data_IF_250465676886
#
_entry.id   IF_250465676886
#
_cell.length_a   1.000
_cell.length_b   1.000
_cell.length_c   1.000
_cell.angle_alpha   90.00
_cell.angle_beta   90.00
_cell.angle_gamma   90.00
#
_symmetry.space_group_name_H-M   'P 1'
#
loop_
_entity.id
_entity.type
_entity.pdbx_description
1 polymer ?
#
# COMPACT_ATOMS: atom_id res chain seq x y z
N UNK A 1 10.41 0.93 12.06
CA UNK A 1 8.51 0.32 11.09
C UNK A 1 7.86 -0.47 11.93
N UNK A 2 7.33 -0.10 12.23
CA UNK A 2 6.41 -0.25 13.64
C UNK A 2 5.49 -2.15 12.17
N UNK A 3 5.57 -3.18 12.86
CA UNK A 3 5.46 -4.53 11.75
C UNK A 3 4.10 -4.64 12.06
N UNK A 4 3.37 -4.52 10.48
CA UNK A 4 2.09 -5.09 10.24
C UNK A 4 1.34 -6.10 11.07
N UNK A 5 0.24 -5.71 11.56
CA UNK A 5 -0.77 -6.91 12.15
C UNK A 5 -1.53 -8.15 10.74
N UNK A 6 -1.50 -7.55 9.57
CA UNK A 6 -2.00 -7.75 8.49
C UNK A 6 -1.52 -7.35 6.83
N UNK A 7 -1.16 -8.16 6.24
CA UNK A 7 -0.29 -7.39 4.79
C UNK A 7 -1.42 -8.01 3.74
N UNK A 8 -2.13 -7.58 2.74
CA UNK A 8 -2.83 -7.64 2.04
C UNK A 8 -2.21 -7.93 0.15
N UNK A 9 -2.17 -9.22 -0.43
CA UNK A 9 -1.87 -8.78 -1.76
C UNK A 9 -2.68 -7.70 -2.53
N UNK A 10 -1.59 -6.74 -3.35
CA UNK A 10 -3.06 -5.88 -3.70
C UNK A 10 -1.94 -6.37 -6.05
N UNK A 11 -1.25 -7.32 -6.06
CA UNK A 11 -0.80 -7.36 -7.16
C UNK A 11 -1.59 -7.10 -8.80
N UNK A 12 -2.80 -7.41 -8.21
CA UNK A 12 -3.87 -7.06 -9.59
C UNK A 12 -4.16 -5.44 -9.40
N UNK A 13 -4.00 -5.23 -8.34
CA UNK A 13 -4.99 -3.68 -8.11
C UNK A 13 -3.42 -2.39 -7.98
N UNK A 14 -2.56 -3.00 -8.35
CA UNK A 14 -1.45 -1.68 -8.39
C UNK A 14 -1.83 -0.33 -9.69
N UNK A 15 -2.41 -1.16 -10.37
CA UNK A 15 -2.17 0.06 -11.41
C UNK A 15 -3.73 1.02 -11.16
N UNK A 16 -4.48 0.28 -10.58
CA UNK A 16 -5.79 1.08 -9.89
C UNK A 16 -5.40 2.37 -8.52
N UNK A 17 -5.03 1.49 -8.24
CA UNK A 17 -3.70 2.19 -6.63
C UNK A 17 -3.30 3.56 -6.93
N UNK A 18 -2.51 3.57 -8.28
CA UNK A 18 -1.58 3.89 -9.48
C UNK A 18 -2.72 5.56 -9.84
N UNK A 19 -3.87 4.68 -10.53
CA UNK A 19 -4.52 5.70 -11.25
C UNK A 19 -5.45 6.86 -9.87
N UNK A 20 -6.11 6.05 -8.76
CA UNK A 20 -6.59 6.27 -7.90
C UNK A 20 -6.18 7.95 -7.20
N UNK A 21 -4.24 7.69 -7.02
CA UNK A 21 -3.33 8.37 -6.63
C UNK A 21 -3.44 10.06 -7.83
N UNK A 22 -3.15 9.27 -9.07
CA UNK A 22 -2.99 9.96 -9.98
C UNK A 22 -4.64 11.87 -9.91
N UNK A 23 -5.58 10.78 -9.65
CA UNK A 23 -6.55 12.13 -9.51
C UNK A 23 -6.35 13.01 -8.02
N UNK A 24 -5.33 12.92 -7.01
CA UNK A 24 -4.81 13.98 -6.43
C UNK A 24 -3.56 14.62 -6.85
N UNK A 25 -3.66 15.23 -8.24
CA UNK A 25 -2.70 15.87 -8.39
C UNK A 25 -1.80 16.95 -8.16
N UNK A 26 -2.56 17.69 -7.50
CA UNK A 26 -2.57 18.93 -6.81
C UNK A 26 -1.94 18.87 -5.25
N UNK A 27 -1.79 17.49 -5.05
CA UNK A 27 -1.10 17.35 -3.70
C UNK A 27 0.10 16.96 -4.06
N UNK A 28 0.77 16.84 -5.47
CA UNK A 28 1.94 16.47 -5.93
C UNK A 28 2.39 14.62 -5.82
N UNK A 29 1.68 14.00 -5.22
CA UNK A 29 1.70 12.88 -5.15
C UNK A 29 2.08 11.89 -6.46
N UNK A 30 2.35 12.10 -7.47
CA UNK A 30 2.79 11.41 -9.13
C UNK A 30 4.22 12.41 -9.20
N UNK A 31 4.76 10.89 -10.37
CA UNK A 31 5.99 11.72 -10.74
C UNK A 31 7.18 11.72 -10.21
N UNK A 32 7.01 11.70 -8.89
CA UNK A 32 8.44 12.03 -7.77
C UNK A 32 8.49 11.10 -7.29
N UNK A 33 9.59 11.72 -6.11
CA UNK A 33 9.51 10.50 -5.01
C UNK A 33 8.61 10.08 -4.00
N UNK A 34 7.60 10.77 -4.20
CA UNK A 34 6.76 9.78 -3.19
C UNK A 34 5.81 8.41 -4.18
N UNK A 35 5.73 8.86 -4.95
CA UNK A 35 4.95 7.88 -6.13
C UNK A 35 6.63 6.28 -5.70
N UNK A 36 7.27 6.94 -5.99
CA UNK A 36 8.70 5.93 -6.12
C UNK A 36 8.59 5.45 -4.20
N UNK A 37 8.21 6.08 -3.27
CA UNK A 37 8.19 5.40 -2.04
C UNK A 37 7.33 4.88 -1.94
N UNK A 38 5.82 5.07 -2.06
CA UNK A 38 5.22 4.10 -2.65
C UNK A 38 5.16 2.64 -2.96
N UNK A 39 5.79 3.02 -4.07
CA UNK A 39 5.85 1.83 -4.97
C UNK A 39 6.85 0.97 -4.25
N UNK A 40 8.06 1.53 -3.47
CA UNK A 40 9.09 0.98 -2.82
C UNK A 40 8.16 -0.03 -1.86
N UNK A 41 7.45 0.79 -1.07
CA UNK A 41 6.74 0.11 0.19
C UNK A 41 6.09 -0.94 -0.13
N UNK A 42 5.51 -0.89 -1.11
CA UNK A 42 4.54 -1.94 -1.77
C UNK A 42 5.55 -3.41 -2.22
N UNK A 43 6.59 -3.06 -3.04
CA UNK A 43 7.69 -4.07 -3.35
C UNK A 43 7.89 -5.06 -1.94
N UNK A 44 8.15 -4.03 -0.98
CA UNK A 44 9.24 -4.34 0.51
C UNK A 44 7.72 -5.44 0.67
N UNK A 45 6.71 -4.94 1.02
CA UNK A 45 5.52 -6.07 1.85
C UNK A 45 5.01 -7.20 0.67
N UNK A 46 5.14 -7.03 -0.18
CA UNK A 46 5.04 -8.11 -1.61
C UNK A 46 6.11 -9.35 -1.05
N UNK A 47 7.33 -8.69 -1.28
CA UNK A 47 8.87 -9.57 -0.69
C UNK A 47 8.40 -10.68 0.41
N UNK A 48 8.14 -10.15 1.75
CA UNK A 48 7.53 -10.59 2.85
C UNK A 48 6.11 -11.47 3.34
N UNK A 49 5.60 -11.25 2.30
CA UNK A 49 4.41 -12.02 2.38
C UNK A 49 4.59 -13.20 0.60
N UNK A 50 5.25 -12.98 0.15
CA UNK A 50 5.65 -14.14 -1.02
C UNK A 50 4.62 -13.87 -1.79
N UNK A 51 4.49 -12.35 -2.53
CA UNK A 51 3.62 -11.92 -3.71
C UNK A 51 4.27 -10.43 -4.42
N UNK A 52 3.98 -9.76 -5.35
CA UNK A 52 5.11 -8.80 -6.29
C UNK A 52 4.24 -7.29 -5.40
N UNK A 53 3.19 -7.21 -4.94
CA UNK A 53 2.88 -5.92 -4.22
C UNK A 53 1.99 -5.92 -3.54
N UNK A 54 2.17 -5.44 -1.90
CA UNK A 54 1.11 -5.76 -1.05
C UNK A 54 1.57 -4.39 -0.03
N UNK A 55 0.00 -4.18 0.23
CA UNK A 55 -0.24 -3.22 1.34
C UNK A 55 -0.50 -4.05 3.02
N UNK A 56 0.15 -3.17 4.30
CA UNK A 56 0.25 -3.24 5.40
C UNK A 56 -0.48 -3.03 6.23
N UNK A 57 -1.58 -3.13 7.28
CA UNK A 57 -2.32 -2.31 8.30
C UNK A 57 -2.29 -2.66 9.68
N UNK A 58 -2.60 -1.93 10.04
CA UNK A 58 -2.48 -1.98 11.87
C UNK A 58 -3.70 -2.21 12.15
N UNK A 59 -3.86 -3.19 12.90
CA UNK A 59 -5.61 -2.90 13.66
C UNK A 59 -5.52 -1.91 14.96
N UNK A 60 -6.41 -0.93 14.40
CA UNK A 60 -6.61 -0.32 15.32
C UNK A 60 -7.78 -0.45 16.62
N UNK A 61 -8.83 -0.98 16.33
CA UNK A 61 -10.05 -1.86 16.70
C UNK A 61 -9.62 -2.74 16.60
N UNK A 62 -9.84 -3.75 17.88
CA UNK A 62 -10.34 -5.37 17.72
C UNK A 62 -11.81 -5.65 18.50
N UNK A 63 -12.25 -5.95 18.11
CA UNK A 63 -13.45 -6.90 19.09
C UNK A 63 -14.67 -7.49 17.97
N UNK A 64 -15.59 -8.13 18.97
CA UNK A 64 -16.94 -8.72 17.66
C UNK A 64 -17.72 -7.16 18.26
N UNK A 65 -17.89 -7.39 16.36
CA UNK A 65 -18.74 -5.88 16.14
C UNK A 65 -20.11 -6.69 16.15
N UNK A 66 -20.88 -7.12 17.00
CA UNK A 66 -22.35 -7.59 17.12
C UNK A 66 -23.37 -6.80 15.91
#
# INVERSE_FOLDING_TARGET
MLSPDIVIDITDYTEIKRKAMARHASQGLIGGAFEERVRSQGEWWGRVAGVKQAEAFKTVLSGRFS
#
